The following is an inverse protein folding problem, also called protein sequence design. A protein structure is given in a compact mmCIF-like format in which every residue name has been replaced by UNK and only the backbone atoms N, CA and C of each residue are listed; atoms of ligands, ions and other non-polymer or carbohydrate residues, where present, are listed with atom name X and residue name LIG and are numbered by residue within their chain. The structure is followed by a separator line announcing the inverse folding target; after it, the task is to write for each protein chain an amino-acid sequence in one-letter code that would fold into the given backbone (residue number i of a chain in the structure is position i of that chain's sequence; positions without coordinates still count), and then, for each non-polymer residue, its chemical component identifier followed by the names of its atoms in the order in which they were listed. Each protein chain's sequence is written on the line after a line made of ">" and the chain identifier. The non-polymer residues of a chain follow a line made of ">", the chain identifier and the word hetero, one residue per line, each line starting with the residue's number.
data_IF_791157022117
#
_entry.id   IF_791157022117
#
_cell.length_a   1.000
_cell.length_b   1.000
_cell.length_c   1.000
_cell.angle_alpha   90.00
_cell.angle_beta   90.00
_cell.angle_gamma   90.00
#
_symmetry.space_group_name_H-M   'P 1'
#
loop_
_entity.id
_entity.type
_entity.pdbx_description
1 polymer ?
#
# COMPACT_ATOMS: atom_id res chain seq x y z
N UNK A 1 -15.55 13.64 0.14
CA UNK A 1 -14.69 13.32 1.14
C UNK A 1 -13.24 13.11 1.63
N UNK A 2 -12.87 13.69 2.45
CA UNK A 2 -11.41 15.16 2.97
C UNK A 2 -10.04 13.54 2.54
N UNK A 3 -9.89 12.51 1.92
CA UNK A 3 -8.87 11.97 1.55
C UNK A 3 -8.56 11.09 2.61
N UNK A 4 -9.19 10.88 3.50
CA UNK A 4 -9.25 10.20 4.53
C UNK A 4 -10.12 9.12 4.97
N UNK A 5 -9.32 7.82 5.57
CA UNK A 5 -10.21 6.97 5.92
C UNK A 5 -11.13 6.77 6.80
N UNK A 6 -10.77 7.96 7.79
CA UNK A 6 -11.46 7.90 9.21
C UNK A 6 -13.07 8.71 8.93
N UNK A 7 -14.23 7.67 9.45
CA UNK A 7 -15.66 7.70 9.68
C UNK A 7 -15.79 7.82 10.80
N UNK A 8 -17.06 8.97 10.75
CA UNK A 8 -17.35 9.41 12.61
C UNK A 8 -18.93 9.08 12.17
N UNK A 9 -19.55 8.23 11.28
CA UNK A 9 -21.07 7.62 11.12
C UNK A 9 -21.08 6.58 10.37
N UNK A 10 -21.93 5.73 10.19
CA UNK A 10 -21.88 4.62 9.43
C UNK A 10 -22.44 4.54 8.07
N UNK A 11 -22.90 6.37 7.73
CA UNK A 11 -23.51 6.54 6.29
C UNK A 11 -21.85 6.64 5.78
N UNK A 12 -21.10 7.62 6.26
CA UNK A 12 -19.62 7.63 5.72
C UNK A 12 -19.07 6.28 5.47
N UNK A 13 -18.79 5.51 6.33
CA UNK A 13 -18.45 3.52 6.12
C UNK A 13 -19.36 3.35 4.57
N UNK A 14 -20.63 2.69 4.92
CA UNK A 14 -21.15 3.07 4.15
C UNK A 14 -21.01 3.33 2.33
N UNK A 15 -20.42 5.16 2.78
CA UNK A 15 -20.11 5.65 1.22
C UNK A 15 -18.55 4.81 0.93
N UNK A 16 -18.01 5.13 1.62
CA UNK A 16 -16.37 4.88 1.72
C UNK A 16 -16.58 3.56 0.99
N UNK A 17 -17.22 2.05 1.47
CA UNK A 17 -16.95 0.98 1.27
C UNK A 17 -17.86 1.15 -0.25
N UNK A 18 -19.08 1.44 -0.62
CA UNK A 18 -19.57 1.16 -2.03
C UNK A 18 -18.80 2.51 -2.64
N UNK A 19 -17.94 2.89 -2.67
CA UNK A 19 -17.24 3.83 -3.69
C UNK A 19 -15.54 3.46 -3.54
N UNK A 20 -15.57 1.82 -3.26
CA UNK A 20 -14.15 1.72 -3.33
C UNK A 20 -13.98 0.55 -4.70
N UNK A 21 -13.21 0.51 -5.21
CA UNK A 21 -12.92 -1.01 -6.30
C UNK A 21 -12.16 -2.11 -5.14
N UNK A 22 -11.32 -1.79 -4.37
CA UNK A 22 -10.96 -3.01 -3.42
C UNK A 22 -12.22 -3.62 -2.90
N UNK A 23 -13.19 -2.81 -2.30
CA UNK A 23 -13.67 -3.35 -1.59
C UNK A 23 -14.71 -4.12 -2.41
N UNK A 24 -14.94 -4.42 -4.09
CA UNK A 24 -15.53 -4.67 -4.85
C UNK A 24 -14.73 -5.55 -5.13
N UNK A 25 -13.53 -5.54 -5.47
CA UNK A 25 -12.58 -6.89 -5.64
C UNK A 25 -12.93 -8.45 -4.24
N UNK A 26 -12.78 -7.73 -3.22
CA UNK A 26 -12.68 -8.31 -2.52
C UNK A 26 -14.49 -8.91 -2.16
N UNK A 27 -15.67 -8.27 -2.59
CA UNK A 27 -16.81 -9.07 -2.59
C UNK A 27 -17.17 -10.46 -4.04
N UNK A 28 -16.22 -9.83 -5.32
CA UNK A 28 -16.32 -10.62 -6.45
C UNK A 28 -15.21 -11.64 -7.05
N UNK A 29 -14.13 -11.08 -6.84
CA UNK A 29 -13.10 -11.65 -7.61
C UNK A 29 -12.06 -11.88 -6.61
N UNK A 30 -12.02 -12.10 -4.78
CA UNK A 30 -10.83 -12.35 -4.14
C UNK A 30 -10.09 -13.97 -4.25
N UNK A 31 -11.29 -14.60 -5.05
CA UNK A 31 -10.61 -16.15 -5.58
C UNK A 31 -10.76 -16.48 -6.26
N UNK A 32 -10.87 -15.43 -8.10
CA UNK A 32 -10.57 -15.79 -8.91
C UNK A 32 -9.23 -16.00 -9.59
N UNK A 33 -8.13 -15.86 -8.57
CA UNK A 33 -6.53 -16.31 -8.68
C UNK A 33 -6.19 -17.79 -8.16
N UNK A 34 -7.05 -18.14 -7.12
CA UNK A 34 -7.03 -19.73 -6.73
C UNK A 34 -7.05 -21.00 -7.29
N UNK A 35 -6.17 -21.70 -7.46
CA UNK A 35 -6.04 -22.55 -7.93
C UNK A 35 -7.19 -23.83 -7.01
N UNK A 36 -7.59 -24.91 -7.86
CA UNK A 36 -8.13 -26.16 -7.16
C UNK A 36 -9.86 -25.82 -7.50
N UNK A 37 -10.70 -26.77 -7.04
CA UNK A 37 -12.08 -27.09 -6.57
C UNK A 37 -12.79 -25.61 -5.89
N UNK A 38 -11.79 -24.97 -5.10
CA UNK A 38 -12.32 -24.27 -3.82
C UNK A 38 -12.76 -22.52 -4.46
N UNK A 39 -12.81 -22.45 -5.42
CA UNK A 39 -13.95 -21.17 -6.27
C UNK A 39 -15.16 -21.03 -5.52
N UNK A 40 -15.33 -20.78 -4.66
CA UNK A 40 -16.38 -20.07 -3.91
C UNK A 40 -16.69 -18.92 -3.38
N UNK A 41 -16.84 -17.72 -3.77
CA UNK A 41 -17.47 -16.53 -3.27
C UNK A 41 -18.12 -17.00 -1.57
N UNK A 42 -17.68 -16.42 -0.54
CA UNK A 42 -18.24 -17.03 0.53
C UNK A 42 -19.50 -16.57 0.79
N UNK A 43 -20.38 -17.34 1.27
CA UNK A 43 -22.00 -16.72 1.33
C UNK A 43 -21.81 -15.74 2.39
N UNK A 44 -20.93 -15.07 3.48
CA UNK A 44 -21.00 -14.49 4.61
C UNK A 44 -19.70 -13.50 4.27
N UNK A 45 -19.58 -12.46 4.65
CA UNK A 45 -18.58 -11.77 4.48
C UNK A 45 -18.19 -10.90 6.08
N UNK A 46 -18.04 -10.54 6.29
CA UNK A 46 -17.01 -9.87 7.89
C UNK A 46 -16.98 -8.12 7.68
N UNK A 47 -18.06 -7.35 7.94
CA UNK A 47 -16.89 -6.00 8.44
C UNK A 47 -15.85 -6.01 9.18
N UNK A 48 -14.82 -5.56 9.12
CA UNK A 48 -13.97 -5.32 9.92
C UNK A 48 -13.78 -3.59 10.39
N UNK A 49 -14.32 -2.75 11.53
CA UNK A 49 -13.91 -1.36 11.82
C UNK A 49 -13.04 -1.73 12.89
N UNK A 50 -12.08 -1.07 11.93
CA UNK A 50 -10.96 -0.32 13.49
C UNK A 50 -10.70 0.90 14.10
N UNK A 51 -10.24 0.92 14.65
CA UNK A 51 -10.46 2.42 15.58
C UNK A 51 -9.02 3.14 14.92
N UNK A 52 -9.57 4.40 14.22
CA UNK A 52 -8.87 5.14 13.66
C UNK A 52 -7.81 5.85 14.48
N UNK A 53 -6.35 5.65 13.37
CA UNK A 53 -5.46 6.76 14.63
C UNK A 53 -4.47 7.10 13.23
N UNK A 54 -4.33 8.65 13.23
CA UNK A 54 -3.23 9.17 12.62
C UNK A 54 -1.80 8.98 12.79
N UNK A 55 -1.81 7.72 11.88
CA UNK A 55 -0.35 7.16 11.65
C UNK A 55 0.74 8.13 10.41
N UNK A 56 1.70 8.12 11.24
CA UNK A 56 2.81 9.08 10.50
C UNK A 56 3.60 7.98 9.02
N UNK A 57 2.99 8.06 7.91
CA UNK A 57 2.70 7.01 7.19
C UNK A 57 4.31 6.45 6.56
N UNK A 58 5.02 7.78 7.26
CA UNK A 58 7.16 7.25 7.16
C UNK A 58 7.19 5.98 7.64
N UNK A 59 6.38 6.05 8.57
CA UNK A 59 6.74 4.37 9.49
C UNK A 59 6.16 3.32 9.51
N UNK A 60 5.44 3.07 8.18
CA UNK A 60 4.53 1.82 7.57
C UNK A 60 5.93 1.22 6.42
N UNK A 61 5.70 -0.45 6.89
CA UNK A 61 6.73 -1.38 5.85
C UNK A 61 6.24 -2.21 5.70
N UNK A 62 6.16 -2.75 4.13
CA UNK A 62 5.60 -4.00 4.06
C UNK A 62 6.74 -5.10 3.95
N UNK A 63 6.66 -6.11 4.89
CA UNK A 63 7.56 -7.23 4.84
C UNK A 63 7.19 -8.58 4.17
N UNK A 64 8.28 -9.07 3.62
CA UNK A 64 7.91 -10.03 2.47
C UNK A 64 8.64 -11.49 3.47
N UNK A 65 7.55 -12.88 3.44
CA UNK A 65 8.03 -13.51 4.18
C UNK A 65 7.96 -14.99 2.77
N UNK A 66 8.89 -15.78 2.41
CA UNK A 66 9.17 -16.89 1.59
C UNK A 66 9.78 -17.98 2.34
N UNK A 67 9.10 -19.27 2.16
CA UNK A 67 9.43 -20.09 2.84
C UNK A 67 9.56 -19.90 4.78
N UNK A 68 8.99 -19.27 5.18
CA UNK A 68 8.91 -19.48 6.51
C UNK A 68 10.35 -18.35 6.88
N UNK A 69 11.18 -17.75 5.90
CA UNK A 69 11.83 -16.46 6.15
C UNK A 69 11.87 -15.17 5.66
N UNK A 70 12.04 -14.39 6.38
CA UNK A 70 12.38 -12.97 6.42
C UNK A 70 12.75 -12.26 5.10
N UNK A 71 12.57 -12.61 3.91
CA UNK A 71 13.98 -12.11 2.95
C UNK A 71 13.62 -10.39 2.66
N UNK A 72 12.40 -9.98 2.50
CA UNK A 72 12.83 -8.19 2.22
C UNK A 72 11.66 -7.50 3.26
N UNK A 73 11.93 -6.24 3.40
CA UNK A 73 11.31 -5.10 4.04
C UNK A 73 11.28 -3.96 3.04
N UNK A 74 10.50 -3.00 2.71
CA UNK A 74 10.01 -2.22 1.69
C UNK A 74 9.31 -0.77 2.43
N UNK A 75 10.01 0.03 2.39
CA UNK A 75 8.45 1.17 2.74
C UNK A 75 7.72 1.39 1.99
N UNK A 76 6.30 1.63 2.39
CA UNK A 76 4.98 1.06 2.35
C UNK A 76 4.74 2.89 1.50
N UNK A 77 5.17 3.62 1.54
CA UNK A 77 4.59 4.75 1.04
C UNK A 77 5.92 5.18 -0.23
N UNK A 78 5.56 4.38 -1.30
CA UNK A 78 6.67 4.72 -2.11
C UNK A 78 6.77 5.95 -2.97
N UNK A 79 5.55 6.85 -2.85
CA UNK A 79 5.30 8.10 -3.41
C UNK A 79 6.16 9.17 -2.95
N UNK A 80 6.41 8.97 -1.86
CA UNK A 80 7.13 10.09 -0.89
C UNK A 80 8.73 9.49 -0.29
N UNK A 81 9.74 10.55 -0.58
CA UNK A 81 10.73 10.69 0.05
C UNK A 81 10.97 10.82 1.56
N UNK A 82 11.67 10.40 2.31
CA UNK A 82 11.58 10.80 4.04
C UNK A 82 13.02 10.64 3.96
N UNK A 83 13.61 11.48 4.56
CA UNK A 83 15.05 12.51 4.89
C UNK A 83 15.24 11.22 6.29
N UNK A 84 14.66 10.91 6.92
CA UNK A 84 15.03 10.43 7.79
C UNK A 84 15.20 8.63 7.74
N UNK A 85 14.88 8.03 6.45
CA UNK A 85 15.28 6.76 5.98
C UNK A 85 15.94 6.57 5.06
N UNK A 86 17.56 7.87 4.91
CA UNK A 86 18.25 7.90 5.08
C UNK A 86 19.58 7.32 5.88
N UNK A 87 19.04 8.14 6.60
CA UNK A 87 20.22 7.73 8.44
C UNK A 87 20.48 6.36 8.12
N UNK A 88 21.60 5.60 7.92
CA UNK A 88 21.99 4.33 7.83
C UNK A 88 21.56 3.48 9.27
N UNK A 89 21.85 4.45 10.28
CA UNK A 89 21.28 3.68 11.83
C UNK A 89 19.67 3.70 11.60
N UNK A 90 19.63 5.01 11.74
CA UNK A 90 17.68 4.65 11.89
C UNK A 90 17.46 3.39 11.19
N UNK A 91 17.80 3.14 9.92
CA UNK A 91 17.11 2.02 8.79
C UNK A 91 17.77 0.74 9.60
N UNK A 92 19.15 0.80 10.18
CA UNK A 92 19.38 -0.51 10.42
C UNK A 92 18.24 -0.62 12.10
N UNK A 93 18.20 0.30 13.03
CA UNK A 93 17.72 0.07 14.27
C UNK A 93 15.61 -0.39 13.19
N UNK A 94 15.45 0.08 12.97
CA UNK A 94 13.96 -0.04 12.08
C UNK A 94 13.93 -1.99 11.90
N UNK A 95 14.89 -2.11 11.04
CA UNK A 95 15.17 -2.90 10.51
C UNK A 95 15.24 -4.46 11.36
N UNK A 96 15.62 -4.43 12.60
CA UNK A 96 15.91 -4.95 13.84
C UNK A 96 14.78 -5.39 14.81
N UNK A 97 14.37 -4.07 14.62
CA UNK A 97 12.56 -4.26 15.33
C UNK A 97 11.57 -5.05 14.88
N UNK A 98 11.66 -4.78 13.25
CA UNK A 98 10.87 -5.71 12.60
C UNK A 98 11.36 -7.52 12.87
N UNK A 99 12.77 -7.43 12.72
CA UNK A 99 13.46 -9.21 12.57
C UNK A 99 13.13 -9.50 13.56
N UNK A 100 13.43 -8.93 14.92
CA UNK A 100 12.53 -9.12 16.41
C UNK A 100 11.32 -9.31 16.41
N UNK A 101 10.29 -8.42 16.19
CA UNK A 101 8.95 -8.75 15.53
C UNK A 101 8.82 -9.91 15.17
N UNK A 102 9.11 -9.97 13.86
CA UNK A 102 8.64 -11.35 12.81
C UNK A 102 9.09 -12.54 13.96
N UNK A 103 10.33 -13.11 14.07
CA UNK A 103 11.04 -14.08 14.90
C UNK A 103 9.48 -14.23 16.25
N UNK A 104 9.50 -13.07 16.91
CA UNK A 104 8.90 -13.40 18.27
C UNK A 104 7.55 -13.73 18.08
N UNK A 105 6.77 -12.43 17.16
CA UNK A 105 5.40 -12.98 16.82
C UNK A 105 4.50 -13.10 15.80
N UNK A 106 4.92 -13.64 14.61
CA UNK A 106 4.63 -13.88 13.27
C UNK A 106 5.36 -15.40 13.08
N UNK A 107 6.69 -15.94 13.24
CA UNK A 107 7.33 -16.66 13.00
C UNK A 107 6.32 -18.48 13.62
N UNK A 108 6.43 -19.20 13.28
CA UNK A 108 5.56 -20.04 14.08
C UNK A 108 3.94 -19.83 14.29
N UNK A 109 3.24 -19.10 14.23
CA UNK A 109 2.22 -18.86 14.75
C UNK A 109 0.84 -18.40 13.98
N UNK A 110 1.85 -18.06 12.31
CA UNK A 110 0.73 -17.76 11.16
C UNK A 110 0.98 -18.81 10.30
N UNK A 111 -0.19 -19.79 9.64
CA UNK A 111 0.33 -20.95 9.20
C UNK A 111 0.94 -21.16 8.29
N UNK A 112 0.45 -20.28 7.29
CA UNK A 112 0.99 -19.90 5.64
C UNK A 112 2.82 -19.59 5.61
N UNK A 113 3.57 -20.11 5.36
CA UNK A 113 4.80 -19.84 5.08
C UNK A 113 5.45 -19.08 3.71
N UNK A 114 4.55 -18.62 3.29
CA UNK A 114 4.81 -17.19 1.94
C UNK A 114 3.57 -16.23 1.97
N UNK A 115 3.80 -15.23 2.24
CA UNK A 115 3.02 -14.14 2.77
C UNK A 115 3.75 -12.58 2.90
N UNK A 116 3.15 -11.50 2.60
CA UNK A 116 3.32 -10.15 2.95
C UNK A 116 2.29 -9.94 4.26
N UNK A 117 3.56 -9.06 5.03
CA UNK A 117 2.50 -8.53 6.34
C UNK A 117 2.98 -6.92 6.48
N UNK A 118 1.85 -6.25 6.52
CA UNK A 118 2.25 -4.32 6.97
C UNK A 118 2.33 -4.07 8.14
N UNK A 119 3.94 -3.24 8.48
CA UNK A 119 3.78 -2.82 9.89
C UNK A 119 4.09 -1.65 10.55
N UNK A 120 3.84 -0.93 11.07
CA UNK A 120 4.05 0.26 12.12
C UNK A 120 5.49 0.36 12.65
N UNK A 121 6.18 0.60 12.69
CA UNK A 121 7.43 0.89 13.55
C UNK A 121 6.76 2.59 14.01
N UNK A 122 6.61 1.91 15.19
CA UNK A 122 7.01 3.63 16.08
C UNK A 122 8.45 4.28 16.88
N UNK A 123 8.20 5.31 16.92
CA UNK A 123 9.63 6.34 16.78
C UNK A 123 10.42 5.58 18.17
N UNK A 124 12.02 6.22 17.71
CA UNK A 124 12.63 6.11 18.88
C UNK A 124 12.45 6.87 20.44
N UNK A 125 12.87 6.45 21.24
CA UNK A 125 13.42 4.64 21.65
C UNK A 125 13.01 3.33 21.32
N UNK A 126 11.29 3.94 21.82
CA UNK A 126 10.49 2.31 21.95
C UNK A 126 10.38 1.94 20.77
N UNK A 127 10.42 1.89 19.25
CA UNK A 127 10.12 1.00 18.19
C UNK A 127 9.62 -0.03 18.46
N UNK A 128 8.76 0.48 18.86
CA UNK A 128 7.30 -0.80 19.22
C UNK A 128 6.80 -1.10 17.81
N UNK A 129 6.57 -2.26 17.34
CA UNK A 129 5.90 -2.77 15.84
C UNK A 129 4.80 -3.37 16.20
N UNK A 130 3.72 -3.05 15.24
CA UNK A 130 2.55 -3.04 15.41
C UNK A 130 2.09 -3.47 14.18
N UNK A 131 1.61 -4.84 13.92
CA UNK A 131 1.23 -5.30 12.74
C UNK A 131 0.58 -4.84 12.59
N UNK A 132 -0.14 -4.31 11.06
CA UNK A 132 -1.36 -3.80 10.36
C UNK A 132 -2.05 -4.34 9.53
N UNK A 133 -1.55 -5.52 8.72
CA UNK A 133 -2.41 -6.31 7.74
C UNK A 133 -1.65 -7.44 7.48
N UNK A 134 -2.49 -8.08 7.00
CA UNK A 134 -1.42 -9.73 6.33
C UNK A 134 -2.38 -9.75 4.68
N UNK A 135 -1.21 -10.13 3.59
CA UNK A 135 -1.51 -9.87 2.16
C UNK A 135 -0.81 -11.55 2.05
N UNK A 136 -1.55 -11.98 0.66
CA UNK A 136 -1.12 -13.15 0.37
C UNK A 136 0.29 -12.79 -0.47
N UNK A 137 0.90 -13.98 -1.04
CA UNK A 137 2.37 -13.91 -1.04
C UNK A 137 1.52 -13.96 -3.08
N UNK A 138 2.29 -13.11 -3.57
CA UNK A 138 2.35 -12.56 -4.95
C UNK A 138 1.40 -11.60 -6.08
N UNK A 139 1.27 -11.64 -7.19
CA UNK A 139 1.09 -10.26 -7.50
C UNK A 139 -0.09 -9.63 -7.33
N UNK A 140 -1.32 -10.08 -6.69
CA UNK A 140 -2.68 -9.20 -6.20
C UNK A 140 -2.00 -8.35 -5.37
N UNK A 141 -1.15 -8.55 -4.56
CA UNK A 141 -0.60 -7.69 -3.60
C UNK A 141 0.30 -6.77 -4.05
N UNK A 142 0.92 -5.57 -3.99
CA UNK A 142 1.78 -4.27 -3.96
C UNK A 142 2.64 -4.59 -3.16
N UNK A 143 4.08 -5.00 -4.22
CA UNK A 143 5.34 -4.81 -4.08
C UNK A 143 5.97 -4.28 -3.63
N UNK A 144 5.34 -2.64 -3.63
CA UNK A 144 5.99 -1.51 -3.28
C UNK A 144 7.27 -1.31 -3.90
N UNK A 145 8.52 -1.21 -3.57
CA UNK A 145 9.65 -0.71 -3.57
C UNK A 145 10.59 -2.13 -4.71
N UNK A 146 9.44 -2.90 -4.40
CA UNK A 146 9.71 -4.62 -4.83
C UNK A 146 9.52 -4.96 -6.32
N UNK A 147 9.67 -5.59 -7.08
CA UNK A 147 8.89 -6.71 -7.80
C UNK A 147 8.72 -7.85 -7.71
N UNK A 148 7.71 -8.60 -8.34
CA UNK A 148 7.48 -10.03 -7.71
C UNK A 148 8.26 -10.88 -8.30
N UNK A 149 8.92 -10.74 -9.51
CA UNK A 149 10.00 -11.66 -10.04
C UNK A 149 10.90 -11.38 -9.27
N UNK A 150 11.76 -10.80 -8.86
CA UNK A 150 12.99 -10.35 -8.02
C UNK A 150 12.46 -10.61 -6.51
N UNK A 151 11.41 -10.96 -6.38
CA UNK A 151 11.09 -11.10 -4.88
C UNK A 151 11.26 -12.78 -4.90
N UNK A 152 11.09 -13.13 -5.63
CA UNK A 152 11.20 -14.39 -6.20
C UNK A 152 12.27 -15.35 -6.08
N UNK A 153 13.16 -14.62 -6.80
CA UNK A 153 14.14 -14.78 -6.94
C UNK A 153 15.73 -14.25 -6.00
N UNK A 154 15.54 -13.39 -5.08
CA UNK A 154 16.32 -13.53 -3.72
C UNK A 154 16.45 -14.75 -3.09
N UNK A 155 18.10 -14.33 -3.12
CA UNK A 155 18.50 -15.26 -2.02
C UNK A 155 17.94 -15.44 -0.18
N UNK A 156 17.85 -16.83 0.00
CA UNK A 156 17.19 -16.89 1.36
C UNK A 156 18.46 -15.88 2.53
N UNK A 157 18.13 -14.98 3.52
CA UNK A 157 19.71 -14.43 4.20
C UNK A 157 19.93 -14.89 5.52
N UNK A 158 21.43 -15.29 5.72
CA UNK A 158 21.20 -16.29 6.67
C UNK A 158 20.89 -15.46 8.28
N UNK A 159 20.12 -14.48 8.34
CA UNK A 159 19.40 -14.31 9.52
C UNK A 159 18.77 -13.37 9.13
N UNK A 160 17.41 -12.92 9.71
CA UNK A 160 16.08 -12.12 8.95
C UNK A 160 16.78 -10.85 9.38
N UNK A 161 17.73 -10.07 9.79
CA UNK A 161 18.34 -9.13 10.39
C UNK A 161 19.49 -8.34 9.07
N UNK A 162 19.68 -9.63 7.96
CA UNK A 162 20.20 -9.05 6.94
C UNK A 162 19.24 -9.40 5.47
N UNK A 163 18.08 -9.13 6.01
CA UNK A 163 17.36 -9.30 4.61
C UNK A 163 17.12 -7.80 3.61
N UNK A 164 16.93 -8.00 2.65
CA UNK A 164 16.86 -6.71 1.76
C UNK A 164 16.02 -5.68 2.08
N UNK A 165 16.82 -4.28 2.07
CA UNK A 165 15.41 -3.41 2.99
C UNK A 165 15.37 -2.14 1.86
N UNK A 166 15.14 -1.73 1.16
CA UNK A 166 14.41 -0.85 0.63
C UNK A 166 13.09 0.20 1.34
N UNK A 167 14.31 1.36 0.58
CA UNK A 167 13.49 2.45 1.34
C UNK A 167 13.47 3.93 -0.15
N UNK A 168 12.95 4.61 -0.50
CA UNK A 168 12.59 5.76 -1.37
C UNK A 168 14.19 6.39 -0.88
N UNK A 169 15.38 6.72 -1.71
CA UNK A 169 16.10 6.97 -1.71
C UNK A 169 16.91 8.28 -2.02
N UNK A 170 16.00 8.83 -2.67
CA UNK A 170 15.36 10.17 -3.66
C UNK A 170 14.22 10.46 -3.91
N UNK A 171 14.20 11.93 -4.55
CA UNK A 171 12.81 11.90 -5.05
C UNK A 171 12.50 11.52 -5.93
N UNK A 172 13.87 11.39 -7.37
CA UNK A 172 13.37 10.77 -8.56
C UNK A 172 12.82 9.53 -8.50
N UNK A 173 13.05 8.89 -7.26
CA UNK A 173 12.81 7.33 -7.11
C UNK A 173 11.39 6.85 -6.38
N UNK A 174 10.95 7.83 -5.92
CA UNK A 174 9.63 8.02 -5.82
C UNK A 174 8.52 7.57 -7.15
N UNK A 175 8.21 6.02 -6.32
CA UNK A 175 6.87 4.95 -7.04
C UNK A 175 5.78 5.79 -7.13
N UNK A 176 5.07 6.32 -8.20
CA UNK A 176 3.86 6.49 -8.15
C UNK A 176 2.81 5.28 -7.80
N UNK A 177 1.98 5.26 -6.93
CA UNK A 177 1.21 3.92 -6.21
C UNK A 177 0.03 3.75 -7.14
N UNK A 178 -0.05 2.43 -8.12
CA UNK A 178 -1.13 1.99 -8.50
C UNK A 178 -2.51 2.06 -8.17
N UNK A 179 -2.45 2.35 -6.46
CA UNK A 179 -3.72 2.33 -5.62
C UNK A 179 -3.90 3.81 -5.75
N UNK A 180 -3.26 5.05 -6.21
CA UNK A 180 -3.27 5.87 -6.94
C UNK A 180 -4.42 6.22 -7.63
N UNK A 181 -4.38 5.57 -8.78
CA UNK A 181 -5.00 4.86 -9.92
C UNK A 181 -6.79 5.07 -9.01
N UNK A 182 -7.35 4.34 -8.24
CA UNK A 182 -8.52 4.17 -7.32
C UNK A 182 -8.62 5.03 -6.82
N UNK A 183 -8.08 6.29 -6.74
CA UNK A 183 -8.11 7.60 -5.71
C UNK A 183 -8.36 8.71 -6.57
N UNK A 184 -8.47 8.39 -8.42
CA UNK A 184 -9.19 9.19 -9.16
C UNK A 184 -9.82 8.71 -10.12
N UNK A 185 -11.03 9.72 -10.51
CA UNK A 185 -11.85 8.74 -11.37
C UNK A 185 -11.07 8.47 -12.32
N UNK A 186 -12.08 7.24 -12.98
CA UNK A 186 -11.31 6.22 -14.64
C UNK A 186 -11.10 6.96 -15.34
N UNK A 187 -11.65 7.82 -15.54
CA UNK A 187 -11.08 9.02 -16.82
C UNK A 187 -9.77 8.86 -16.69
N UNK A 188 -9.05 9.96 -15.53
CA UNK A 188 -7.79 10.33 -14.93
C UNK A 188 -6.76 9.29 -15.30
N UNK A 189 -7.42 8.37 -14.69
CA UNK A 189 -6.58 6.73 -14.37
C UNK A 189 -6.03 6.51 -16.05
N UNK A 190 -6.77 6.42 -16.50
CA UNK A 190 -6.62 6.43 -18.30
C UNK A 190 -5.78 6.80 -19.19
N UNK A 191 -5.82 8.17 -18.25
CA UNK A 191 -4.66 9.03 -19.57
C UNK A 191 -3.66 8.62 -18.87
N UNK A 192 -2.76 7.63 -19.51
CA UNK A 192 -1.59 7.13 -19.22
C UNK A 192 -0.74 7.47 -20.59
N UNK A 193 -1.88 7.83 -21.92
CA UNK A 193 -0.87 8.77 -22.70
C UNK A 193 -0.82 10.15 -22.98
N UNK A 194 0.22 11.06 -23.07
CA UNK A 194 0.44 12.19 -22.58
C UNK A 194 -0.48 13.13 -23.74
N UNK A 195 -0.71 12.39 -24.84
CA UNK A 195 -2.18 13.46 -25.42
C UNK A 195 -3.53 13.30 -25.01
N UNK A 196 -3.82 12.30 -23.95
CA UNK A 196 -5.38 12.85 -22.66
C UNK A 196 -5.11 13.79 -22.03
N UNK A 197 -3.80 13.77 -20.90
CA UNK A 197 -3.34 14.92 -20.62
C UNK A 197 -3.70 15.97 -20.58
N UNK A 198 -3.14 16.44 -22.18
CA UNK A 198 -2.81 17.49 -22.89
C UNK A 198 -4.56 17.95 -23.39
N UNK A 199 -5.23 17.01 -23.62
CA UNK A 199 -6.45 17.30 -23.98
C UNK A 199 -7.60 17.88 -23.12
N UNK A 200 -7.14 17.58 -21.53
CA UNK A 200 -7.73 17.61 -20.33
C UNK A 200 -7.46 19.04 -19.66
N UNK A 201 -6.25 19.39 -20.22
CA UNK A 201 -5.96 20.51 -19.82
C UNK A 201 -5.98 21.78 -20.68
N UNK A 202 -6.18 21.81 -22.06
CA UNK A 202 -6.75 22.21 -22.79
C UNK A 202 -8.57 22.48 -22.49
N UNK A 203 -8.86 21.12 -22.65
CA UNK A 203 -10.20 21.72 -22.44
C UNK A 203 -10.82 22.66 -20.93
N UNK A 204 -9.64 22.34 -19.93
CA UNK A 204 -9.85 23.05 -18.53
C UNK A 204 -9.80 24.66 -19.27
N UNK A 205 -8.58 24.86 -19.54
CA UNK A 205 -8.11 26.27 -20.33
C UNK A 205 -9.66 26.87 -20.94
N UNK A 206 -10.06 26.21 -21.96
CA UNK A 206 -11.39 26.27 -22.87
C UNK A 206 -12.54 26.66 -21.91
N UNK A 207 -12.94 26.00 -20.83
CA UNK A 207 -13.85 26.30 -19.80
C UNK A 207 -13.51 27.37 -18.97
N UNK A 208 -12.42 28.09 -18.41
CA UNK A 208 -12.08 28.92 -18.02
C UNK A 208 -12.18 30.10 -18.98
N UNK A 209 -11.75 30.19 -20.21
CA UNK A 209 -11.97 31.44 -20.73
C UNK A 209 -13.04 31.62 -21.28
N UNK A 210 -14.19 30.46 -21.23
CA UNK A 210 -15.38 30.91 -21.47
C UNK A 210 -16.70 31.92 -20.08
N UNK A 211 -15.94 31.15 -19.08
CA UNK A 211 -16.71 31.55 -18.03
C UNK A 211 -16.04 33.22 -17.79
N UNK A 212 -14.83 33.85 -18.29
CA UNK A 212 -14.20 34.30 -18.26
C UNK A 212 -14.90 35.81 -19.07
N UNK A 213 -15.47 35.15 -20.22
CA UNK A 213 -16.09 36.27 -21.15
C UNK A 213 -17.87 36.48 -21.05
N UNK A 214 -18.13 35.21 -20.46
CA UNK A 214 -19.82 35.17 -19.79
C UNK A 214 -19.85 36.16 -18.38
N UNK A 215 -18.33 36.33 -17.74
CA UNK A 215 -18.37 37.25 -16.32
C UNK A 215 -18.35 38.76 -17.03
N UNK A 216 -17.58 38.81 -18.17
CA UNK A 216 -17.51 40.58 -18.23
C UNK A 216 -18.32 41.03 -19.20
N UNK A 217 -19.67 40.36 -19.38
CA UNK A 217 -20.89 41.01 -20.02
C UNK A 217 -21.82 41.46 -19.11
N UNK A 218 -21.90 40.85 -17.82
CA UNK A 218 -22.83 41.75 -16.97
C UNK A 218 -22.57 42.85 -16.31
#
# INVERSE_FOLDING_TARGET
>A
VHGSLKCDSPAEVFTLLKASDFVTHDLCHSFDHCGGSARKRPEQFTLVLRRWHSLNESNEFRVFVRDSQLIAVSQRHTSFFFEHLQDEKEVEDIHRAIAVFFQEQVLGRFAPSRFAFDVYVDIAPRRRVWLVDFSPWGPTTDACLFDWDELAELEAPASPELASFQTVRNEADCRGKVESYHRVPLELAQLNSGEGLNELLANADRVLKQKEQEGSKS
#
